data_IF_085700629031
#
_entry.id   IF_085700629031
#
_cell.length_a   1.000
_cell.length_b   1.000
_cell.length_c   1.000
_cell.angle_alpha   90.00
_cell.angle_beta   90.00
_cell.angle_gamma   90.00
#
_symmetry.space_group_name_H-M   'P 1'
#
loop_
_entity.id
_entity.type
_entity.pdbx_description
1 polymer ?
#
# COMPACT_ATOMS: atom_id res chain seq x y z
N UNK A 1 -20.41 2.46 -3.84
CA UNK A 1 -20.18 4.16 -3.96
C UNK A 1 -19.96 4.13 -5.36
N UNK A 2 -20.40 5.80 -5.92
CA UNK A 2 -19.42 6.13 -7.28
C UNK A 2 -18.64 5.87 -7.45
N UNK A 3 -18.05 5.11 -8.80
CA UNK A 3 -16.97 4.73 -9.16
C UNK A 3 -15.97 6.07 -9.54
N UNK A 4 -16.33 7.19 -10.21
CA UNK A 4 -15.21 8.52 -10.06
C UNK A 4 -14.95 8.62 -8.69
N UNK A 5 -15.76 9.02 -7.32
CA UNK A 5 -14.77 8.71 -6.02
C UNK A 5 -13.91 7.39 -5.57
N UNK A 6 -14.66 6.38 -6.20
CA UNK A 6 -13.60 5.66 -5.89
C UNK A 6 -12.17 5.86 -6.53
N UNK A 7 -12.08 5.75 -7.73
CA UNK A 7 -10.90 5.67 -8.46
C UNK A 7 -9.96 7.17 -7.99
N UNK A 8 -10.68 8.65 -8.00
CA UNK A 8 -9.99 9.16 -7.29
C UNK A 8 -9.34 9.08 -6.03
N UNK A 9 -10.36 8.42 -4.94
CA UNK A 9 -9.50 8.20 -3.42
C UNK A 9 -8.17 7.28 -3.76
N UNK A 10 -8.67 5.97 -4.70
CA UNK A 10 -7.77 4.86 -4.93
C UNK A 10 -6.20 5.80 -6.00
N UNK A 11 -6.37 6.46 -6.27
CA UNK A 11 -5.83 7.28 -7.37
C UNK A 11 -4.98 8.13 -6.49
N UNK A 12 -4.97 9.04 -5.61
CA UNK A 12 -4.51 9.79 -4.89
C UNK A 12 -3.70 8.75 -4.06
N UNK A 13 -4.20 7.89 -3.13
CA UNK A 13 -3.25 6.60 -2.25
C UNK A 13 -2.41 5.86 -3.23
N UNK A 14 -2.49 6.05 -4.41
CA UNK A 14 -1.21 5.17 -5.53
C UNK A 14 -0.32 6.51 -5.66
N UNK A 15 -0.82 7.62 -5.62
CA UNK A 15 0.30 8.42 -6.04
C UNK A 15 1.10 8.74 -4.68
N UNK A 16 0.53 8.84 -3.35
CA UNK A 16 0.71 9.08 -2.31
C UNK A 16 1.74 7.69 -1.78
N UNK A 17 1.77 6.87 -2.21
CA UNK A 17 2.27 5.20 -1.98
C UNK A 17 3.46 5.79 -2.96
N UNK A 18 3.47 6.15 -4.49
CA UNK A 18 4.68 6.29 -4.60
C UNK A 18 5.53 7.24 -4.31
N UNK A 19 5.14 8.40 -4.01
CA UNK A 19 5.45 9.22 -3.51
C UNK A 19 6.55 8.87 -2.08
N UNK A 20 5.75 8.00 -1.19
CA UNK A 20 6.44 7.22 0.51
C UNK A 20 7.68 6.49 -0.17
N UNK A 21 7.15 5.51 -1.62
CA UNK A 21 8.52 4.74 -1.92
C UNK A 21 9.45 5.54 -2.39
N UNK A 22 9.34 6.79 -3.57
CA UNK A 22 10.47 7.55 -3.91
C UNK A 22 11.44 8.13 -2.66
N UNK A 23 10.65 8.44 -1.69
CA UNK A 23 11.74 9.26 -0.42
C UNK A 23 12.08 8.19 -0.18
N UNK A 24 11.12 7.23 0.31
CA UNK A 24 12.67 6.00 1.06
C UNK A 24 13.80 5.57 0.02
N UNK A 25 13.57 5.26 -1.04
CA UNK A 25 14.69 4.96 -2.35
C UNK A 25 15.51 6.16 -1.50
N UNK A 26 15.30 7.56 -1.57
CA UNK A 26 15.88 8.53 -1.70
C UNK A 26 16.61 8.80 -0.40
N UNK A 27 16.14 8.41 0.66
CA UNK A 27 16.51 8.25 1.81
C UNK A 27 17.05 7.24 2.45
N UNK A 28 17.32 6.15 1.48
CA UNK A 28 17.89 4.81 2.12
C UNK A 28 19.28 5.34 1.28
N UNK A 29 19.64 5.81 -0.06
CA UNK A 29 20.85 6.42 -0.79
C UNK A 29 21.60 7.63 0.26
N UNK A 30 21.11 8.11 0.67
CA UNK A 30 21.70 9.83 1.42
C UNK A 30 21.67 9.60 2.69
N UNK A 31 21.08 8.73 3.71
CA UNK A 31 21.65 8.99 5.13
C UNK A 31 21.12 7.97 6.12
N UNK A 32 20.39 6.54 5.35
CA UNK A 32 20.14 5.53 5.89
C UNK A 32 21.49 4.42 5.94
N UNK A 33 21.95 4.21 6.92
CA UNK A 33 22.96 2.88 7.17
C UNK A 33 22.33 1.48 6.84
N UNK A 34 22.91 0.75 5.83
CA UNK A 34 22.28 -0.50 5.91
C UNK A 34 22.39 -1.34 7.10
N UNK A 35 20.88 -1.81 7.49
CA UNK A 35 21.26 -2.52 8.83
C UNK A 35 21.09 -3.65 8.77
N UNK A 36 20.53 -4.49 7.44
CA UNK A 36 20.57 -5.96 7.57
C UNK A 36 21.24 -6.09 5.77
N UNK A 37 22.43 -6.07 5.80
CA UNK A 37 22.87 -6.50 4.71
C UNK A 37 23.05 -8.28 4.16
N UNK A 38 22.41 -8.85 4.85
CA UNK A 38 22.15 -10.45 4.72
C UNK A 38 21.13 -10.54 4.22
N UNK A 39 21.31 -11.26 2.62
CA UNK A 39 20.13 -11.57 1.85
C UNK A 39 18.88 -12.32 2.23
N UNK A 40 19.11 -12.82 3.02
CA UNK A 40 17.99 -13.62 3.58
C UNK A 40 17.16 -13.23 4.42
N UNK A 41 17.51 -11.98 4.94
CA UNK A 41 16.71 -11.04 5.81
C UNK A 41 15.86 -10.34 4.87
N UNK A 42 16.74 -9.79 4.12
CA UNK A 42 15.77 -9.27 2.81
C UNK A 42 14.37 -9.78 2.17
N UNK A 43 15.10 -10.84 1.96
CA UNK A 43 13.73 -12.28 1.65
C UNK A 43 12.95 -12.72 2.51
N UNK A 44 13.34 -12.97 3.53
CA UNK A 44 12.60 -13.22 4.48
C UNK A 44 11.27 -12.27 5.08
N UNK A 45 11.84 -10.52 4.53
CA UNK A 45 10.44 -9.60 4.81
C UNK A 45 9.36 -9.12 4.10
N UNK A 46 10.31 -9.12 2.55
CA UNK A 46 9.79 -9.26 1.44
C UNK A 46 8.60 -10.39 1.16
N UNK A 47 9.15 -11.40 1.70
CA UNK A 47 7.65 -12.42 1.59
C UNK A 47 6.79 -12.25 2.69
N UNK A 48 7.52 -12.10 3.94
CA UNK A 48 6.52 -11.69 5.25
C UNK A 48 5.35 -10.41 4.80
N UNK A 49 5.85 -9.05 4.51
CA UNK A 49 5.44 -8.09 4.48
C UNK A 49 4.16 -8.68 3.07
N UNK A 50 5.07 -8.90 1.68
CA UNK A 50 4.03 -9.63 0.75
C UNK A 50 3.14 -9.70 1.25
N UNK A 51 2.98 -11.06 1.72
CA UNK A 51 2.08 -12.06 2.45
C UNK A 51 1.04 -10.99 3.27
N UNK A 52 1.16 -10.36 4.37
CA UNK A 52 0.32 -9.94 4.94
C UNK A 52 -0.37 -8.61 3.82
N UNK A 53 0.16 -8.14 3.21
CA UNK A 53 0.04 -7.13 2.43
C UNK A 53 -1.45 -7.50 1.61
N UNK A 54 -1.03 -8.70 0.83
CA UNK A 54 -1.69 -9.42 0.45
C UNK A 54 -3.17 -10.21 0.68
N UNK A 55 -2.97 -10.36 1.97
CA UNK A 55 -4.01 -11.15 2.70
C UNK A 55 -5.17 -9.71 3.56
N UNK A 56 -4.47 -8.67 3.51
CA UNK A 56 -5.33 -7.64 4.35
C UNK A 56 -6.38 -7.14 2.68
N UNK A 57 -6.21 -7.10 1.88
CA UNK A 57 -6.73 -7.16 0.80
C UNK A 57 -8.38 -7.36 0.85
N UNK A 58 -8.97 -8.70 0.64
CA UNK A 58 -10.23 -9.20 1.44
C UNK A 58 -10.76 -8.71 2.55
N UNK A 59 -10.05 -8.75 3.39
CA UNK A 59 -10.57 -7.86 4.67
C UNK A 59 -10.65 -6.35 4.83
N UNK A 60 -10.01 -5.99 4.21
CA UNK A 60 -10.38 -4.60 3.88
C UNK A 60 -11.12 -3.98 2.91
N UNK A 61 -11.33 -4.80 2.17
CA UNK A 61 -12.38 -4.94 1.62
C UNK A 61 -13.91 -4.70 1.82
N UNK A 62 -13.93 -5.80 2.48
CA UNK A 62 -15.29 -6.48 3.25
C UNK A 62 -15.74 -5.03 4.99
N UNK A 63 -14.48 -4.61 4.91
CA UNK A 63 -14.56 -3.79 6.10
C UNK A 63 -15.32 -2.35 5.54
N UNK A 64 -14.81 -2.16 4.24
CA UNK A 64 -14.75 -0.96 3.63
C UNK A 64 -16.60 -0.99 3.19
N UNK A 65 -16.77 -2.31 2.72
CA UNK A 65 -18.58 -2.47 1.83
C UNK A 65 -19.18 -2.41 3.43
N UNK A 66 -19.16 -2.72 4.60
CA UNK A 66 -19.86 -2.61 5.70
C UNK A 66 -19.93 -1.08 6.03
N UNK A 67 -18.66 -0.66 5.93
CA UNK A 67 -18.81 1.12 6.14
C UNK A 67 -20.51 1.78 5.03
N UNK A 68 -20.03 1.36 4.29
CA UNK A 68 -21.21 2.03 2.89
C UNK A 68 -22.55 1.34 3.07
N UNK A 69 -22.28 0.28 3.56
CA UNK A 69 -24.32 -0.35 4.16
C UNK A 69 -24.95 0.74 4.89
N UNK A 70 -24.28 1.70 5.97
CA UNK A 70 -24.79 2.33 6.72
C UNK A 70 -25.61 3.63 5.82
N UNK A 71 -25.13 3.84 4.76
CA UNK A 71 -25.69 5.17 4.07
C UNK A 71 -25.84 6.52 4.57
N UNK A 72 -24.77 6.89 5.95
CA UNK A 72 -24.55 7.82 6.25
C UNK A 72 -23.32 8.70 5.80
N UNK A 73 -23.58 10.25 5.55
CA UNK A 73 -22.98 10.95 4.96
C UNK A 73 -21.40 10.97 5.29
N UNK A 74 -21.00 11.01 6.51
CA UNK A 74 -19.90 10.99 7.08
C UNK A 74 -19.17 9.63 6.80
N UNK A 75 -19.77 8.93 6.93
CA UNK A 75 -19.33 7.12 6.87
C UNK A 75 -18.90 6.86 5.78
N UNK A 76 -19.46 7.17 4.77
CA UNK A 76 -19.23 7.47 3.01
C UNK A 76 -18.00 8.57 2.72
N UNK A 77 -17.56 9.28 3.77
CA UNK A 77 -16.59 10.22 3.83
C UNK A 77 -15.60 9.58 4.22
N UNK A 78 -15.62 8.94 5.32
CA UNK A 78 -14.47 7.41 6.40
C UNK A 78 -14.36 6.46 5.22
N UNK A 79 -15.16 5.62 4.60
CA UNK A 79 -14.93 4.84 3.36
C UNK A 79 -13.77 5.26 2.29
N UNK A 80 -14.17 6.38 1.73
CA UNK A 80 -13.48 6.87 0.81
C UNK A 80 -11.98 7.21 1.17
N UNK A 81 -11.77 8.19 2.60
CA UNK A 81 -10.50 8.07 2.87
C UNK A 81 -9.56 6.56 3.02
N UNK A 82 -10.57 5.86 3.36
CA UNK A 82 -10.03 3.99 3.85
C UNK A 82 -9.78 4.21 2.48
N UNK A 83 -10.51 4.56 1.74
CA UNK A 83 -9.83 3.68 0.48
C UNK A 83 -8.48 4.05 -0.48
N UNK A 84 -8.01 5.61 0.24
CA UNK A 84 -7.08 5.82 -0.53
C UNK A 84 -5.87 5.53 0.72
N UNK A 85 -6.30 5.00 1.88
CA UNK A 85 -5.24 4.94 2.82
C UNK A 85 -4.71 3.73 2.37
N UNK A 86 -5.92 2.67 2.27
CA UNK A 86 -5.63 1.00 2.01
C UNK A 86 -4.61 1.25 0.63
N UNK A 87 -5.03 1.46 -0.66
CA UNK A 87 -4.12 2.17 -1.51
C UNK A 87 -2.48 2.28 -1.23
N UNK A 88 -2.24 3.46 -0.09
CA UNK A 88 -1.22 4.19 0.29
C UNK A 88 -0.77 2.74 1.11
N UNK A 89 -1.03 1.97 1.79
CA UNK A 89 -0.47 0.62 2.80
C UNK A 89 0.70 0.17 2.29
N UNK A 90 0.64 -0.36 0.96
CA UNK A 90 1.28 -1.16 -0.13
C UNK A 90 2.47 -0.48 -0.09
N UNK A 91 2.72 1.13 0.12
CA UNK A 91 4.50 1.50 0.15
C UNK A 91 4.74 1.32 1.79
N UNK A 92 3.88 1.34 2.70
CA UNK A 92 3.96 1.39 4.20
C UNK A 92 4.87 -0.26 4.34
N UNK A 93 4.12 -0.95 3.67
CA UNK A 93 4.74 -2.82 4.07
C UNK A 93 5.90 -2.82 3.30
N UNK A 94 6.18 -2.23 1.99
CA UNK A 94 7.58 -1.69 1.57
C UNK A 94 8.89 -1.35 2.40
N UNK A 95 8.38 0.44 2.56
CA UNK A 95 9.66 0.86 3.44
C UNK A 95 10.63 0.16 4.47
N UNK A 96 9.83 -0.89 5.06
CA UNK A 96 10.56 -1.58 5.94
C UNK A 96 11.89 -2.52 5.07
N UNK A 97 11.34 -2.83 3.38
CA UNK A 97 12.64 -3.57 2.38
C UNK A 97 13.62 -2.47 1.80
N UNK A 98 12.16 -1.12 1.75
CA UNK A 98 13.51 0.11 1.31
C UNK A 98 14.55 0.79 2.17
N UNK A 99 14.28 0.98 3.34
CA UNK A 99 15.30 1.35 3.96
C UNK A 99 16.17 0.80 5.03
N UNK A 100 15.81 -0.65 5.24
CA UNK A 100 16.59 -1.41 5.89
C UNK A 100 18.03 -2.42 5.39
N UNK A 101 16.94 -3.12 3.72
CA UNK A 101 18.15 -3.83 3.42
C UNK A 101 19.04 -3.26 2.75
N UNK A 102 19.82 -4.39 2.07
CA UNK A 102 20.98 -4.05 0.95
C UNK A 102 20.37 -2.95 0.15
N UNK A 103 21.92 -2.17 -0.53
CA UNK A 103 21.15 -1.43 -1.86
C UNK A 103 20.95 -3.37 -2.97
N UNK A 104 21.49 -4.12 -2.96
CA UNK A 104 21.32 -5.01 -3.88
C UNK A 104 19.32 -5.76 -3.85
N UNK A 105 19.29 -5.24 -2.55
CA UNK A 105 17.97 -5.99 -1.98
C UNK A 105 16.84 -4.98 -2.51
N UNK A 106 17.36 -3.72 -2.77
CA UNK A 106 15.83 -2.76 -2.84
C UNK A 106 14.94 -2.52 -4.01
N UNK A 107 15.24 -3.41 -5.00
CA UNK A 107 14.09 -3.69 -5.88
C UNK A 107 13.12 -4.81 -4.92
N UNK A 108 13.04 -5.45 -4.60
CA UNK A 108 12.30 -5.99 -3.76
C UNK A 108 10.92 -5.19 -2.80
N UNK A 109 11.51 -4.28 -2.08
CA UNK A 109 10.80 -3.37 -1.72
C UNK A 109 10.24 -2.20 -2.77
N UNK A 110 10.91 -1.93 -3.94
CA UNK A 110 9.89 -1.45 -5.28
C UNK A 110 8.83 -2.39 -5.84
N UNK A 111 8.75 -3.76 -5.60
CA UNK A 111 7.71 -4.74 -6.11
C UNK A 111 6.65 -5.24 -4.82
N UNK A 112 7.07 -4.37 -3.79
CA UNK A 112 6.21 -4.36 -2.57
C UNK A 112 5.29 -3.29 -2.73
N UNK A 113 6.01 -2.05 -3.28
CA UNK A 113 5.00 -0.74 -3.57
C UNK A 113 4.04 -0.87 -4.28
N UNK A 114 4.46 -1.58 -5.62
CA UNK A 114 3.48 -1.80 -7.00
C UNK A 114 2.13 -2.62 -6.49
N UNK A 115 2.40 -3.54 -5.64
CA UNK A 115 1.17 -4.21 -4.99
C UNK A 115 0.07 -3.38 -4.32
N UNK A 116 0.33 -1.51 -4.61
CA UNK A 116 -0.66 -0.85 -4.83
C UNK A 116 -1.49 -0.61 -5.73
N UNK A 117 -0.85 -1.15 -6.71
CA UNK A 117 -2.01 -1.21 -8.17
C UNK A 117 -2.45 -2.47 -8.17
N UNK A 118 -2.34 -2.83 -7.31
CA UNK A 118 -3.28 -4.28 -7.01
C UNK A 118 -4.57 -4.14 -5.90
N UNK A 119 -4.38 -3.26 -5.30
CA UNK A 119 -5.13 -2.45 -4.11
C UNK A 119 -6.24 -1.58 -4.86
N UNK A 120 -5.34 -1.25 -5.46
CA UNK A 120 -6.42 -0.21 -6.75
C UNK A 120 -6.89 -0.94 -7.53
N UNK A 121 -6.71 -1.86 -7.90
CA UNK A 121 -7.82 -2.61 -9.13
C UNK A 121 -8.81 -3.06 -8.02
N UNK A 122 -8.49 -4.17 -6.84
CA UNK A 122 -9.79 -4.49 -5.98
C UNK A 122 -10.58 -3.80 -5.43
N UNK A 123 -9.89 -2.39 -4.94
CA UNK A 123 -11.15 -0.58 -4.66
C UNK A 123 -11.74 -0.69 -6.00
N UNK A 124 -11.61 -0.23 -7.09
CA UNK A 124 -12.02 -0.25 -8.57
C UNK A 124 -13.11 -0.88 -8.40
N UNK A 125 -12.71 -2.59 -8.67
CA UNK A 125 -13.79 -3.63 -8.87
C UNK A 125 -14.37 -4.32 -7.96
N UNK A 126 -14.54 -3.70 -6.53
CA UNK A 126 -15.24 -4.78 -5.56
C UNK A 126 -15.86 -3.42 -4.97
N UNK A 127 -15.72 -2.17 -4.72
CA UNK A 127 -16.33 -0.76 -4.41
C UNK A 127 -16.92 -0.06 -5.22
N UNK A 128 -16.50 0.08 -6.41
CA UNK A 128 -17.02 0.95 -7.28
C UNK A 128 -18.41 0.55 -7.90
N UNK A 129 -19.73 0.96 -7.43
CA UNK A 129 -20.68 0.43 -7.82
C UNK A 129 -21.59 1.78 -8.50
#
# INVERSE_FOLDING_TARGET
>A
MNRTDVIIAAGIGLLLGALIAALGIIAHRLWIPTLFPQPIIAWLMFLMLGAFSLLEIPVMIFGIRKMVESRQPTTLKVALFTVGAFVTFAAIYALPNLLLTSPHTLWMGTVLATLGLLRFAAAVLFLGE
#
